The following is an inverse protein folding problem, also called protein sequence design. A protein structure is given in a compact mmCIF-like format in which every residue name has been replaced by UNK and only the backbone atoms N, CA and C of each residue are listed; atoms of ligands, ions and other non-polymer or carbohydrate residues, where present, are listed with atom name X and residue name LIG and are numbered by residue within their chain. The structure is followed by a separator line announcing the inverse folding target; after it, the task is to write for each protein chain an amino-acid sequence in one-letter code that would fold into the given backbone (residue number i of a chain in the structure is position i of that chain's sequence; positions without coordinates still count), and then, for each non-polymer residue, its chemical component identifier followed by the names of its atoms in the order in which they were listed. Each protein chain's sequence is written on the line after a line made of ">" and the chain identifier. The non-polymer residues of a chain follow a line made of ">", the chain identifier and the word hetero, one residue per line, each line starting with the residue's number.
data_IF_402792793613
#
_entry.id   IF_402792793613
#
_cell.length_a   1.000
_cell.length_b   1.000
_cell.length_c   1.000
_cell.angle_alpha   90.00
_cell.angle_beta   90.00
_cell.angle_gamma   90.00
#
_symmetry.space_group_name_H-M   'P 1'
#
loop_
_entity.id
_entity.type
_entity.pdbx_description
1 polymer ?
#
# COMPACT_ATOMS: atom_id res chain seq x y z
N UNK A 1 -14.59 24.09 -20.61
CA UNK A 1 -13.61 24.48 -19.60
C UNK A 1 -13.58 23.14 -18.89
N UNK A 2 -14.06 22.71 -18.44
CA UNK A 2 -14.31 21.95 -17.07
C UNK A 2 -14.06 19.95 -17.48
N UNK A 3 -14.22 19.79 -19.00
CA UNK A 3 -14.14 18.23 -19.79
C UNK A 3 -12.45 18.08 -19.90
N UNK A 4 -11.64 19.08 -20.30
CA UNK A 4 -10.33 18.93 -20.25
C UNK A 4 -9.54 18.53 -18.65
N UNK A 5 -10.20 19.65 -17.64
CA UNK A 5 -9.48 19.10 -16.92
C UNK A 5 -9.84 17.45 -15.82
N UNK A 6 -11.13 16.97 -16.32
CA UNK A 6 -11.57 15.76 -15.95
C UNK A 6 -10.71 14.90 -16.76
N UNK A 7 -10.25 15.03 -18.14
CA UNK A 7 -9.43 13.92 -19.19
C UNK A 7 -8.04 14.14 -18.46
N UNK A 8 -7.69 15.29 -18.08
CA UNK A 8 -6.07 15.40 -17.66
C UNK A 8 -5.73 14.14 -16.39
N UNK A 9 -7.43 14.00 -15.88
CA UNK A 9 -7.42 12.99 -14.36
C UNK A 9 -7.53 11.68 -14.90
N UNK A 10 -7.76 11.21 -16.21
CA UNK A 10 -8.38 9.60 -16.23
C UNK A 10 -7.75 9.30 -17.76
N UNK A 11 -7.08 10.19 -18.48
CA UNK A 11 -6.41 10.13 -19.65
C UNK A 11 -5.51 10.74 -20.19
N UNK A 12 -4.51 10.24 -20.84
CA UNK A 12 -3.43 10.28 -21.37
C UNK A 12 -3.67 11.41 -22.82
N UNK A 13 -2.78 12.68 -22.09
CA UNK A 13 -2.87 13.52 -23.33
C UNK A 13 -1.62 13.08 -24.82
N UNK A 14 -2.18 12.98 -26.05
CA UNK A 14 -0.89 12.03 -26.87
C UNK A 14 -0.60 13.44 -27.83
N UNK A 15 -1.54 14.39 -28.08
CA UNK A 15 -1.28 15.63 -29.13
C UNK A 15 -2.23 16.56 -29.17
N UNK A 16 -1.56 17.60 -29.13
CA UNK A 16 -2.89 19.01 -29.21
C UNK A 16 -2.57 19.74 -30.81
N UNK A 17 -3.08 18.95 -31.53
CA UNK A 17 -3.22 19.57 -33.05
C UNK A 17 -4.22 20.62 -33.31
N UNK A 18 -5.58 20.16 -34.49
CA UNK A 18 -6.97 20.96 -34.46
C UNK A 18 -7.95 20.48 -33.60
N UNK A 19 -7.39 19.23 -33.06
CA UNK A 19 -8.35 18.53 -32.02
C UNK A 19 -7.52 18.21 -30.62
N UNK A 20 -7.67 17.97 -29.50
CA UNK A 20 -7.18 17.23 -28.51
C UNK A 20 -7.27 15.74 -28.81
N UNK A 21 -6.25 14.83 -28.98
CA UNK A 21 -6.12 13.51 -28.66
C UNK A 21 -5.98 12.83 -27.71
N UNK A 22 -6.51 11.73 -26.54
CA UNK A 22 -6.19 11.56 -25.27
C UNK A 22 -6.39 9.74 -25.61
N UNK A 23 -6.00 9.12 -24.97
CA UNK A 23 -5.68 8.02 -25.05
C UNK A 23 -5.64 7.34 -23.41
N UNK A 24 -6.58 6.17 -23.44
CA UNK A 24 -7.28 5.39 -22.19
C UNK A 24 -6.04 4.56 -22.20
N UNK A 25 -5.13 4.49 -21.40
CA UNK A 25 -4.35 3.71 -20.65
C UNK A 25 -4.30 3.41 -19.37
N UNK A 26 -3.93 2.54 -19.07
CA UNK A 26 -4.38 1.37 -17.34
C UNK A 26 -3.21 2.58 -16.79
N UNK A 27 -1.86 3.21 -16.90
CA UNK A 27 -1.66 4.56 -15.94
C UNK A 27 -2.61 5.30 -16.30
N UNK A 28 -3.49 5.93 -17.24
CA UNK A 28 -4.11 7.07 -16.75
C UNK A 28 -5.47 6.54 -15.74
N UNK A 29 -5.97 5.08 -16.20
CA UNK A 29 -7.32 5.17 -15.45
C UNK A 29 -6.46 4.76 -14.04
N UNK A 30 -5.14 4.37 -13.75
CA UNK A 30 -5.04 4.10 -12.07
C UNK A 30 -4.69 5.34 -11.25
N UNK A 31 -4.09 6.31 -12.48
CA UNK A 31 -4.53 8.00 -11.92
C UNK A 31 -5.80 8.12 -11.49
N UNK A 32 -6.83 8.17 -12.19
CA UNK A 32 -7.99 8.20 -11.93
C UNK A 32 -8.54 7.87 -10.77
N UNK A 33 -7.75 6.86 -10.53
CA UNK A 33 -8.25 5.79 -9.04
C UNK A 33 -7.83 6.01 -8.23
N UNK A 34 -6.24 6.94 -8.33
CA UNK A 34 -5.74 7.71 -7.05
C UNK A 34 -6.56 9.06 -6.59
N UNK A 35 -6.93 9.31 -7.48
CA UNK A 35 -8.02 10.67 -7.76
C UNK A 35 -9.39 10.38 -6.88
N UNK A 36 -9.11 9.23 -6.74
CA UNK A 36 -10.55 9.19 -6.25
C UNK A 36 -11.78 8.61 -7.09
N UNK A 37 -11.28 8.81 -8.59
CA UNK A 37 -12.69 8.15 -9.22
C UNK A 37 -12.60 6.21 -8.84
N UNK A 38 -13.93 5.95 -9.58
CA UNK A 38 -14.18 4.87 -9.50
C UNK A 38 -14.29 4.13 -10.93
N UNK A 39 -13.70 3.26 -11.27
CA UNK A 39 -13.34 2.83 -12.95
C UNK A 39 -15.33 3.07 -13.32
N UNK A 40 -15.98 2.40 -12.51
CA UNK A 40 -17.68 2.47 -13.55
C UNK A 40 -17.47 4.35 -13.48
N UNK A 41 -17.23 5.72 -12.20
CA UNK A 41 -17.40 6.79 -12.82
C UNK A 41 -16.34 7.47 -13.80
N UNK A 42 -15.34 6.94 -14.06
CA UNK A 42 -14.60 7.06 -15.74
C UNK A 42 -15.40 6.50 -16.68
N UNK A 43 -15.88 4.82 -16.53
CA UNK A 43 -16.70 4.84 -17.90
C UNK A 43 -17.73 5.48 -18.40
N UNK A 44 -18.95 6.03 -17.09
CA UNK A 44 -20.16 6.47 -17.08
C UNK A 44 -19.51 8.09 -17.94
N UNK A 45 -18.48 8.51 -17.16
CA UNK A 45 -18.18 10.15 -17.64
C UNK A 45 -17.43 9.75 -19.24
N UNK A 46 -16.94 8.64 -19.81
CA UNK A 46 -16.78 8.87 -21.15
C UNK A 46 -17.67 8.08 -21.87
N UNK A 47 -18.77 7.73 -20.97
CA UNK A 47 -20.06 7.44 -21.82
C UNK A 47 -20.75 9.00 -22.11
N UNK A 48 -21.19 9.51 -21.12
CA UNK A 48 -21.34 11.29 -21.01
C UNK A 48 -21.10 11.83 -22.44
N UNK A 49 -19.80 12.16 -22.35
CA UNK A 49 -18.79 12.58 -22.98
C UNK A 49 -18.83 12.35 -24.60
N UNK A 50 -19.04 11.10 -24.76
CA UNK A 50 -18.96 10.75 -26.29
C UNK A 50 -19.33 11.15 -27.01
N UNK A 51 -19.42 11.92 -28.33
CA UNK A 51 -19.49 12.57 -29.44
C UNK A 51 -20.57 11.99 -30.29
N UNK A 52 -22.29 12.25 -29.83
CA UNK A 52 -22.94 11.40 -30.83
C UNK A 52 -23.29 9.95 -30.22
N UNK A 53 -23.73 10.21 -28.85
CA UNK A 53 -24.15 9.75 -27.97
C UNK A 53 -23.72 7.25 -28.49
N UNK A 54 -22.40 7.64 -29.21
CA UNK A 54 -21.92 6.09 -29.71
C UNK A 54 -21.48 5.62 -27.83
N UNK A 55 -21.61 4.15 -27.77
CA UNK A 55 -21.22 3.67 -26.83
C UNK A 55 -19.59 3.21 -26.91
N UNK A 56 -18.80 3.21 -25.66
CA UNK A 56 -17.58 2.80 -25.31
C UNK A 56 -17.36 1.83 -25.91
N UNK A 57 -16.38 1.55 -26.87
CA UNK A 57 -16.17 0.16 -27.32
C UNK A 57 -16.29 -1.16 -26.34
N UNK A 58 -16.40 -2.20 -25.90
CA UNK A 58 -16.51 -3.09 -24.79
C UNK A 58 -15.35 -3.68 -24.19
N UNK A 59 -14.05 -3.87 -25.61
CA UNK A 59 -13.57 -4.16 -25.13
C UNK A 59 -12.13 -2.89 -24.26
N UNK A 60 -12.35 -2.15 -24.34
CA UNK A 60 -11.66 -0.58 -23.79
C UNK A 60 -12.81 -0.51 -22.17
N UNK A 61 -14.19 -0.71 -21.97
CA UNK A 61 -14.88 -1.14 -21.07
C UNK A 61 -14.13 -1.85 -20.13
N UNK A 62 -13.98 -3.28 -20.40
CA UNK A 62 -13.25 -4.33 -19.80
C UNK A 62 -12.54 -4.11 -19.27
N UNK A 63 -11.21 -3.39 -19.93
CA UNK A 63 -9.93 -3.23 -19.76
C UNK A 63 -10.09 -1.87 -18.52
N UNK A 64 -10.87 -1.25 -18.60
CA UNK A 64 -11.01 0.03 -17.31
C UNK A 64 -11.55 -0.83 -16.23
N UNK A 65 -12.44 -1.85 -16.09
CA UNK A 65 -13.17 -2.21 -15.27
C UNK A 65 -11.60 -3.50 -14.63
N UNK A 66 -10.99 -4.04 -15.12
CA UNK A 66 -10.11 -5.34 -15.17
C UNK A 66 -9.05 -4.64 -14.01
N UNK A 67 -8.27 -3.25 -14.57
CA UNK A 67 -7.31 -2.72 -14.08
C UNK A 67 -8.25 -1.75 -12.77
N UNK A 68 -9.43 -1.54 -12.89
CA UNK A 68 -9.89 -1.16 -11.59
C UNK A 68 -9.95 -2.19 -10.50
N UNK A 69 -10.32 -3.57 -10.83
CA UNK A 69 -10.54 -4.42 -9.80
C UNK A 69 -9.19 -4.69 -9.23
N UNK A 70 -8.57 -4.63 -9.81
CA UNK A 70 -6.35 -4.67 -9.62
C UNK A 70 -6.24 -3.52 -8.61
N UNK A 71 -6.70 -2.45 -8.50
CA UNK A 71 -6.44 -1.15 -7.98
C UNK A 71 -6.92 -1.95 -6.22
N UNK A 72 -5.74 -1.04 -5.41
CA UNK A 72 -6.37 -1.48 -3.68
C UNK A 72 -6.04 -3.13 -3.22
N UNK A 73 -5.67 -4.28 -3.98
CA UNK A 73 -5.73 -4.80 -3.73
C UNK A 73 -4.47 -5.46 -2.97
N UNK A 74 -3.61 -4.79 -2.54
CA UNK A 74 -2.26 -4.65 -2.27
C UNK A 74 -1.76 -3.42 -1.61
N UNK A 75 -1.55 -3.27 -0.98
CA UNK A 75 -0.68 -1.79 0.21
C UNK A 75 -0.03 -2.34 0.69
N UNK A 76 1.25 -1.17 0.76
CA UNK A 76 2.94 -1.39 1.26
C UNK A 76 2.62 -0.84 2.62
N UNK A 77 3.35 -0.78 2.78
CA UNK A 77 2.75 -0.73 5.36
C UNK A 77 4.39 -0.61 5.71
N UNK A 78 4.57 0.24 6.50
CA UNK A 78 6.20 0.03 7.48
C UNK A 78 5.64 0.75 8.95
N UNK A 79 5.32 -0.22 9.08
CA UNK A 79 5.73 -0.88 10.81
C UNK A 79 6.85 -1.07 11.59
N UNK A 80 6.71 -0.91 12.90
CA UNK A 80 8.04 -1.13 13.65
C UNK A 80 7.75 -2.55 14.16
N UNK A 81 9.03 -3.02 13.71
CA UNK A 81 9.38 -4.92 14.07
C UNK A 81 10.47 -4.81 15.36
N UNK A 82 9.32 -5.42 16.52
CA UNK A 82 10.13 -5.80 17.80
C UNK A 82 10.79 -7.43 17.26
N UNK A 83 11.71 -8.05 17.17
CA UNK A 83 12.28 -8.83 17.31
C UNK A 83 12.81 -9.67 18.74
N UNK A 84 12.49 -10.63 18.82
CA UNK A 84 12.48 -11.27 20.64
C UNK A 84 13.67 -12.28 20.07
N UNK A 85 14.59 -12.79 21.37
CA UNK A 85 15.33 -13.90 21.18
C UNK A 85 14.57 -15.42 20.96
N UNK A 86 13.16 -15.25 22.45
CA UNK A 86 12.54 -16.66 22.48
C UNK A 86 11.29 -16.18 21.89
N UNK A 87 10.42 -17.20 21.47
CA UNK A 87 9.19 -17.06 21.75
C UNK A 87 8.14 -16.55 22.84
N UNK A 88 8.56 -17.36 23.56
CA UNK A 88 7.83 -16.80 25.38
C UNK A 88 8.40 -15.94 26.00
N UNK A 89 9.42 -14.88 24.89
CA UNK A 89 9.78 -13.51 24.79
C UNK A 89 8.72 -12.55 24.35
N UNK A 90 8.32 -13.11 23.06
CA UNK A 90 7.48 -12.39 22.08
C UNK A 90 6.26 -12.51 22.77
N UNK A 91 5.74 -14.14 22.83
CA UNK A 91 4.65 -13.97 23.80
C UNK A 91 4.36 -12.81 25.06
N UNK A 92 4.74 -13.31 26.06
CA UNK A 92 4.80 -12.55 27.26
C UNK A 92 5.03 -10.88 27.10
N UNK A 93 5.73 -10.26 26.05
CA UNK A 93 5.57 -8.91 25.85
C UNK A 93 4.60 -8.53 25.08
N UNK A 94 4.13 -9.26 23.84
CA UNK A 94 2.86 -9.42 22.80
C UNK A 94 1.42 -8.98 24.20
N UNK A 95 1.42 -9.93 25.39
CA UNK A 95 0.45 -9.75 26.39
C UNK A 95 0.46 -8.85 27.47
N UNK A 96 1.91 -7.79 27.47
CA UNK A 96 2.30 -7.28 28.19
C UNK A 96 1.26 -6.24 28.43
N UNK A 97 0.68 -5.62 29.46
CA UNK A 97 0.36 -3.92 29.90
C UNK A 97 0.97 -3.11 28.95
N UNK A 98 2.19 -2.98 28.97
CA UNK A 98 3.06 -1.96 28.75
C UNK A 98 3.04 -1.86 27.30
N UNK A 99 3.89 -3.09 26.62
CA UNK A 99 3.80 -3.23 25.18
C UNK A 99 2.54 -3.61 24.43
N UNK A 100 1.96 -4.70 24.96
CA UNK A 100 0.51 -5.41 24.23
C UNK A 100 -0.20 -3.68 23.35
N UNK A 101 -0.71 -2.35 23.98
CA UNK A 101 -1.44 -1.50 23.33
C UNK A 101 -0.46 -1.29 21.97
N UNK A 102 0.72 -1.73 21.60
CA UNK A 102 1.39 -1.06 20.60
C UNK A 102 2.07 -2.06 19.35
N UNK A 103 1.20 -3.72 19.91
CA UNK A 103 1.41 -4.51 19.30
C UNK A 103 -0.34 -4.61 17.87
N UNK A 104 0.02 -4.21 16.75
CA UNK A 104 -0.59 -4.41 16.06
C UNK A 104 -0.90 -6.01 15.81
N UNK A 105 -0.05 -7.01 15.31
CA UNK A 105 -0.38 -8.30 15.72
C UNK A 105 1.35 -9.08 15.17
N UNK A 106 1.27 -10.25 15.18
CA UNK A 106 2.57 -11.09 15.32
C UNK A 106 3.20 -11.37 13.87
N UNK A 107 4.34 -11.14 13.62
CA UNK A 107 4.90 -11.31 12.14
C UNK A 107 5.11 -13.15 12.16
N UNK A 108 6.53 -13.07 13.38
CA UNK A 108 6.40 -14.94 13.51
C UNK A 108 6.53 -15.50 14.80
N UNK A 109 6.85 -16.35 15.43
CA UNK A 109 6.86 -16.68 16.90
C UNK A 109 7.86 -15.50 17.58
N UNK A 110 8.73 -15.65 17.26
CA UNK A 110 9.70 -14.14 17.43
C UNK A 110 9.77 -12.92 17.22
N UNK A 111 8.97 -12.68 16.54
CA UNK A 111 8.64 -11.19 15.99
C UNK A 111 7.13 -10.79 16.24
N UNK A 112 7.52 -9.28 16.79
CA UNK A 112 5.95 -8.67 17.18
C UNK A 112 5.90 -7.30 16.01
N UNK A 113 4.69 -7.16 15.53
CA UNK A 113 4.66 -5.67 14.59
C UNK A 113 4.18 -4.87 15.79
N UNK A 114 4.20 -3.66 15.83
CA UNK A 114 4.17 -2.66 16.51
C UNK A 114 4.00 -1.81 15.75
N UNK A 115 2.88 -0.38 16.47
CA UNK A 115 2.59 0.30 15.58
C UNK A 115 3.67 1.24 15.32
N UNK A 116 3.85 2.33 14.20
CA UNK A 116 4.85 2.91 13.32
C UNK A 116 5.22 4.54 14.35
N UNK A 117 6.03 4.91 14.63
CA UNK A 117 5.95 6.24 15.34
C UNK A 117 6.25 6.06 16.87
N UNK A 118 6.07 4.47 17.33
CA UNK A 118 6.12 4.67 18.75
C UNK A 118 7.66 4.18 19.40
N UNK A 119 8.33 4.17 18.32
CA UNK A 119 9.97 3.88 19.03
C UNK A 119 10.68 4.54 20.23
N UNK A 120 10.58 5.30 20.46
CA UNK A 120 11.63 6.34 21.30
C UNK A 120 10.63 5.83 23.01
N UNK A 121 9.33 5.46 23.00
CA UNK A 121 8.29 5.10 23.62
C UNK A 121 8.58 3.66 24.14
N UNK A 122 8.59 2.53 23.01
CA UNK A 122 8.98 1.51 23.08
C UNK A 122 10.59 1.11 23.36
N UNK A 123 11.45 1.90 23.63
CA UNK A 123 12.35 1.65 23.98
C UNK A 123 12.49 2.39 25.92
N UNK A 124 12.20 3.23 26.21
CA UNK A 124 11.54 3.70 27.17
C UNK A 124 11.00 2.60 28.19
N UNK A 125 9.96 2.41 27.57
CA UNK A 125 8.74 0.86 28.03
C UNK A 125 9.70 -0.17 28.25
N UNK A 126 10.49 -1.10 27.19
CA UNK A 126 11.30 -2.37 27.07
C UNK A 126 12.29 -1.81 28.17
N UNK A 127 13.36 -0.14 28.30
CA UNK A 127 14.16 -0.04 29.83
C UNK A 127 13.28 -0.44 30.98
N UNK A 128 12.10 0.21 31.09
CA UNK A 128 11.57 0.10 32.40
C UNK A 128 11.32 -1.77 32.86
N UNK A 129 11.06 -2.35 31.89
CA UNK A 129 10.45 -3.89 31.84
C UNK A 129 11.99 -4.42 32.20
N UNK A 130 13.31 -3.83 32.72
CA UNK A 130 14.59 -4.26 32.55
C UNK A 130 15.37 -5.16 31.22
N UNK A 131 14.54 -5.03 29.88
CA UNK A 131 14.87 -5.44 28.65
C UNK A 131 16.03 -3.93 28.10
N UNK A 132 17.20 -4.78 27.44
CA UNK A 132 17.78 -3.34 26.71
C UNK A 132 18.31 -3.97 25.61
N UNK A 133 17.06 -3.38 24.74
CA UNK A 133 17.19 -3.57 23.31
C UNK A 133 18.31 -2.56 22.71
N UNK A 134 18.86 -3.34 21.68
CA UNK A 134 20.30 -2.24 20.43
C UNK A 134 19.37 -1.10 20.22
N UNK A 135 20.30 -0.04 20.71
CA UNK A 135 19.54 1.15 20.38
C UNK A 135 19.51 1.80 18.80
N UNK A 136 20.19 1.13 17.73
CA UNK A 136 19.99 1.20 16.58
C UNK A 136 19.02 0.66 16.17
N UNK A 137 17.63 0.94 15.22
CA UNK A 137 16.39 0.51 14.70
C UNK A 137 17.16 -0.24 13.27
N UNK A 138 17.69 -1.20 13.26
CA UNK A 138 17.72 -1.57 11.67
C UNK A 138 16.90 -1.57 10.48
N UNK A 139 17.23 -0.99 9.26
CA UNK A 139 16.53 -1.34 7.77
C UNK A 139 15.66 -2.44 7.76
N UNK A 140 15.38 -3.35 8.41
CA UNK A 140 14.18 -4.39 8.37
C UNK A 140 14.95 -5.36 7.51
N UNK A 141 16.60 -5.48 6.77
CA UNK A 141 17.46 -6.91 6.85
C UNK A 141 18.47 -7.13 7.31
N UNK A 142 18.35 -6.53 8.49
CA UNK A 142 19.38 -7.12 10.44
C UNK A 142 18.60 -8.38 10.67
N UNK A 143 17.58 -8.86 10.71
CA UNK A 143 17.04 -9.96 10.87
C UNK A 143 16.40 -10.98 9.77
N UNK A 144 16.56 -10.53 8.81
CA UNK A 144 16.56 -12.09 7.80
C UNK A 144 17.96 -12.55 7.43
N UNK A 145 19.29 -11.98 7.70
CA UNK A 145 20.03 -13.47 7.96
C UNK A 145 20.25 -14.16 8.52
N UNK A 146 19.57 -14.34 9.51
CA UNK A 146 19.59 -15.77 10.75
C UNK A 146 18.31 -16.62 10.53
N UNK A 147 17.62 -16.03 9.42
CA UNK A 147 15.95 -16.96 9.22
C UNK A 147 16.37 -17.83 7.73
N UNK A 148 17.73 -17.65 7.34
CA UNK A 148 17.65 -18.59 6.07
C UNK A 148 17.89 -20.26 6.42
N UNK A 149 17.33 -21.13 5.98
CA UNK A 149 17.11 -22.41 6.50
C UNK A 149 19.00 -22.72 6.27
N UNK A 150 19.38 -23.41 6.83
CA UNK A 150 20.93 -24.03 5.72
C UNK A 150 20.63 -24.70 4.41
N UNK A 151 21.28 -23.99 3.47
CA UNK A 151 21.56 -24.51 2.39
C UNK A 151 21.52 -26.03 2.28
N UNK A 152 21.13 -26.54 1.86
CA UNK A 152 21.47 -28.28 1.22
C UNK A 152 22.40 -28.21 0.29
N UNK A 153 23.49 -28.95 0.87
CA UNK A 153 24.50 -29.47 -0.30
C UNK A 153 24.19 -30.48 -0.52
#
# INVERSE_FOLDING_TARGET
>A
LRTRMVLEQIAELVSIDQLYHYRIARESVYLGLCNGWTAQDQIDWYLQHSGGGRPLPQNVQHSIEDWGKSFGRLSLEHPLLLVCDTPDLAESLYHSKEIGPYCIGRYTETSLLLKKDAEEEIFEILRGMNYLPNPEVGDGTRWAIDTQPPRQG
#
